data_IF_039127835404
#
_entry.id   IF_039127835404
#
_cell.length_a   1.000
_cell.length_b   1.000
_cell.length_c   1.000
_cell.angle_alpha   90.00
_cell.angle_beta   90.00
_cell.angle_gamma   90.00
#
_symmetry.space_group_name_H-M   'P 1'
#
loop_
_entity.id
_entity.type
_entity.pdbx_description
1 polymer ?
#
# COMPACT_ATOMS: atom_id res chain seq x y z
N UNK A 1 2.07 10.57 16.75
CA UNK A 1 3.03 11.54 17.42
C UNK A 1 2.49 11.91 19.01
N UNK A 2 3.51 11.53 19.97
CA UNK A 2 2.73 11.70 21.24
C UNK A 2 3.64 13.37 21.43
N UNK A 3 2.57 14.02 22.01
CA UNK A 3 2.88 15.43 22.23
C UNK A 3 2.85 15.35 24.16
N UNK A 4 3.95 16.53 24.04
CA UNK A 4 4.42 16.69 25.35
C UNK A 4 2.60 16.99 26.16
N UNK A 5 2.88 16.36 27.43
CA UNK A 5 1.60 16.62 28.43
C UNK A 5 1.43 18.38 28.61
N UNK A 6 0.10 18.65 27.98
CA UNK A 6 -0.71 20.36 28.41
C UNK A 6 -1.23 20.00 29.53
N UNK A 7 -2.06 19.12 29.65
CA UNK A 7 -3.32 19.06 30.73
C UNK A 7 -2.65 18.04 31.96
N UNK A 8 -2.98 18.83 32.70
CA UNK A 8 -2.73 17.79 34.21
C UNK A 8 -4.02 17.41 34.68
N UNK A 9 -3.81 16.39 35.76
CA UNK A 9 -4.68 16.13 36.36
C UNK A 9 -5.00 17.15 37.82
N UNK A 10 -6.64 17.82 38.36
CA UNK A 10 -6.84 18.48 38.88
C UNK A 10 -6.62 18.30 40.37
N UNK A 11 -5.79 19.03 41.31
CA UNK A 11 -6.16 18.83 42.61
C UNK A 11 -7.03 19.12 43.73
N UNK A 12 -7.83 18.30 43.60
CA UNK A 12 -9.17 18.67 44.43
C UNK A 12 -9.04 18.45 45.79
N UNK A 13 -9.04 19.37 46.68
CA UNK A 13 -9.35 19.57 47.83
C UNK A 13 -10.61 19.92 48.45
N UNK A 14 -10.99 19.55 50.00
CA UNK A 14 -12.57 19.98 50.51
C UNK A 14 -12.44 21.43 50.46
N UNK A 15 -13.39 22.08 50.55
CA UNK A 15 -13.78 23.06 50.51
C UNK A 15 -13.25 24.10 49.34
N UNK A 16 -12.86 23.53 47.99
CA UNK A 16 -12.78 24.31 47.33
C UNK A 16 -13.62 24.91 46.42
N UNK A 17 -13.38 26.28 45.89
CA UNK A 17 -14.38 26.78 45.09
C UNK A 17 -14.49 26.07 43.44
N UNK A 18 -15.56 25.23 43.00
CA UNK A 18 -15.81 24.43 41.68
C UNK A 18 -16.28 25.56 41.04
N UNK A 19 -15.39 25.69 39.56
CA UNK A 19 -15.19 26.79 38.22
C UNK A 19 -15.54 25.60 36.60
N UNK A 20 -16.13 26.45 35.77
CA UNK A 20 -15.87 25.65 34.53
C UNK A 20 -14.87 25.16 34.24
N UNK A 21 -13.41 25.93 34.58
CA UNK A 21 -12.32 25.67 34.19
C UNK A 21 -11.75 24.51 34.86
N UNK A 22 -12.07 24.24 35.67
CA UNK A 22 -12.04 22.72 36.71
C UNK A 22 -12.41 21.55 35.69
N UNK A 23 -14.18 21.68 35.20
CA UNK A 23 -14.38 20.06 34.60
C UNK A 23 -13.59 20.46 33.35
N UNK A 24 -13.25 21.73 32.31
CA UNK A 24 -12.51 21.80 31.21
C UNK A 24 -11.24 20.92 31.17
N UNK A 25 -10.17 21.27 32.20
CA UNK A 25 -9.01 20.86 32.55
C UNK A 25 -9.25 19.52 32.84
N UNK A 26 -9.96 19.01 33.77
CA UNK A 26 -10.48 17.35 33.68
C UNK A 26 -11.03 16.58 32.49
N UNK A 27 -12.06 17.23 31.76
CA UNK A 27 -12.04 16.74 30.40
C UNK A 27 -10.71 16.43 29.29
N UNK A 28 -9.92 17.72 29.30
CA UNK A 28 -8.73 17.68 28.74
C UNK A 28 -7.89 16.73 29.04
N UNK A 29 -7.48 16.41 30.02
CA UNK A 29 -6.73 15.66 30.90
C UNK A 29 -7.21 14.13 30.26
N UNK A 30 -8.85 13.56 30.20
CA UNK A 30 -8.86 12.45 30.29
C UNK A 30 -8.74 12.65 28.61
N UNK A 31 -8.97 12.84 27.70
CA UNK A 31 -8.99 12.89 26.69
C UNK A 31 -7.86 12.87 25.84
N UNK A 32 -6.63 13.69 26.68
CA UNK A 32 -5.56 13.49 26.19
C UNK A 32 -4.82 11.99 26.41
N UNK A 33 -5.25 11.12 27.73
CA UNK A 33 -5.10 10.37 28.27
C UNK A 33 -5.50 9.21 26.81
N UNK A 34 -6.55 9.48 26.51
CA UNK A 34 -6.93 8.03 25.48
C UNK A 34 -6.11 8.03 24.34
N UNK A 35 -6.20 9.58 24.22
CA UNK A 35 -5.08 9.68 22.83
C UNK A 35 -4.20 9.07 22.56
N UNK A 36 -3.32 9.41 24.51
CA UNK A 36 -1.91 9.00 24.45
C UNK A 36 -2.22 7.20 24.37
N UNK A 37 -2.47 6.83 24.75
CA UNK A 37 -3.11 5.15 24.87
C UNK A 37 -3.26 5.04 23.26
N UNK A 38 -3.58 5.63 22.55
CA UNK A 38 -4.27 5.26 21.06
C UNK A 38 -2.86 5.23 20.31
N UNK A 39 -2.14 6.09 20.74
CA UNK A 39 -0.86 6.89 20.23
C UNK A 39 0.48 5.22 20.63
N UNK A 40 0.16 5.20 21.34
CA UNK A 40 1.13 4.03 21.80
C UNK A 40 1.15 3.35 21.11
N UNK A 41 -0.26 2.61 20.90
CA UNK A 41 -0.39 1.37 20.63
C UNK A 41 -0.60 1.04 19.45
N UNK A 42 -1.10 2.29 18.48
CA UNK A 42 -0.95 1.61 17.22
C UNK A 42 0.11 2.38 16.30
N UNK A 43 0.78 3.14 17.00
CA UNK A 43 2.30 3.81 16.78
C UNK A 43 2.43 4.95 15.68
N UNK A 44 3.38 4.87 14.19
CA UNK A 44 3.94 5.61 13.42
C UNK A 44 2.65 5.66 12.61
N UNK A 45 2.08 4.29 11.93
CA UNK A 45 0.64 4.07 10.87
C UNK A 45 -0.54 4.07 12.00
N UNK A 46 -0.74 4.58 12.72
CA UNK A 46 -2.07 4.73 13.64
C UNK A 46 -2.99 6.34 13.26
N UNK A 47 -3.06 6.62 12.13
CA UNK A 47 -3.99 7.51 12.24
C UNK A 47 -4.63 6.82 10.83
N UNK A 48 -4.86 8.01 10.07
CA UNK A 48 -6.17 7.66 8.59
C UNK A 48 -7.46 7.67 9.10
N UNK A 49 -8.02 7.02 7.66
CA UNK A 49 -9.59 7.04 7.55
C UNK A 49 -9.91 5.65 7.94
N UNK A 50 -11.00 5.81 9.27
CA UNK A 50 -11.51 5.17 9.99
C UNK A 50 -12.90 4.23 8.60
N UNK A 51 -13.06 2.76 8.82
CA UNK A 51 -14.50 2.26 8.33
C UNK A 51 -15.40 2.67 9.20
N UNK A 52 -16.49 2.55 8.52
CA UNK A 52 -17.58 2.53 9.32
C UNK A 52 -18.08 1.11 9.09
N UNK A 53 -18.50 0.57 10.06
CA UNK A 53 -18.85 -0.73 10.05
C UNK A 53 -20.74 -1.30 10.25
N UNK A 54 -21.11 0.41 10.30
CA UNK A 54 -22.60 0.27 10.22
C UNK A 54 -23.47 0.60 9.38
N UNK A 55 -23.06 2.04 8.59
CA UNK A 55 -23.51 2.79 8.04
C UNK A 55 -22.62 3.39 7.19
N UNK A 56 -22.82 4.28 5.72
CA UNK A 56 -21.97 4.89 4.93
C UNK A 56 -20.66 5.00 4.94
N UNK A 57 -19.78 4.92 3.93
CA UNK A 57 -18.32 4.93 3.68
C UNK A 57 -18.19 6.74 3.62
N UNK A 58 -16.75 6.58 3.92
CA UNK A 58 -16.46 7.87 3.85
C UNK A 58 -16.41 8.58 2.36
N UNK A 59 -17.48 10.06 2.59
CA UNK A 59 -17.47 10.61 1.37
C UNK A 59 -17.47 12.26 1.68
N UNK A 60 -16.42 12.22 0.17
CA UNK A 60 -15.99 13.92 0.05
C UNK A 60 -15.85 14.04 -0.84
N UNK A 61 -15.78 15.45 -1.55
CA UNK A 61 -15.06 15.73 -3.20
C UNK A 61 -14.43 16.48 -3.17
N UNK A 62 -13.36 16.51 -3.80
CA UNK A 62 -12.32 17.56 -3.77
C UNK A 62 -12.61 17.74 -5.60
N UNK A 63 -12.42 18.82 -5.51
CA UNK A 63 -12.26 19.52 -7.54
C UNK A 63 -11.56 20.34 -7.29
N UNK A 64 -10.87 20.35 -8.92
CA UNK A 64 -9.98 20.90 -9.14
C UNK A 64 -10.76 22.14 -10.00
N UNK A 65 -10.69 23.64 -10.22
CA UNK A 65 -11.44 24.30 -11.47
C UNK A 65 -10.38 24.56 -12.26
N UNK A 66 -11.35 25.36 -13.21
CA UNK A 66 -10.17 26.26 -14.33
C UNK A 66 -9.28 27.09 -13.95
N UNK A 67 -9.08 27.80 -12.91
CA UNK A 67 -8.51 29.07 -12.27
C UNK A 67 -7.30 28.18 -11.50
N UNK A 68 -7.53 27.01 -11.06
CA UNK A 68 -6.27 26.28 -10.19
C UNK A 68 -7.09 26.81 -8.41
N UNK A 69 -8.13 26.92 -8.79
CA UNK A 69 -8.83 26.86 -7.42
C UNK A 69 -9.36 25.45 -6.75
N UNK A 70 -8.93 25.15 -5.50
CA UNK A 70 -9.70 23.73 -5.24
C UNK A 70 -10.62 24.04 -4.37
N UNK A 71 -11.90 23.37 -4.70
CA UNK A 71 -12.85 23.27 -3.84
C UNK A 71 -13.31 22.52 -3.58
N UNK A 72 -12.82 22.29 -1.55
CA UNK A 72 -13.34 21.07 -0.66
C UNK A 72 -14.59 21.12 -0.29
N UNK A 73 -15.30 19.78 -0.32
CA UNK A 73 -16.66 20.33 0.75
C UNK A 73 -16.46 17.96 0.92
N UNK A 74 -16.83 18.36 2.20
CA UNK A 74 -16.66 16.92 2.75
C UNK A 74 -18.41 16.83 3.38
N UNK A 75 -18.81 16.04 3.23
CA UNK A 75 -19.94 15.37 3.62
C UNK A 75 -19.66 14.33 4.57
N UNK A 76 -19.25 13.44 4.89
CA UNK A 76 -19.29 12.11 5.71
C UNK A 76 -17.41 12.01 5.84
N UNK A 77 -17.00 12.12 6.60
CA UNK A 77 -15.50 11.68 7.39
C UNK A 77 -15.64 11.30 8.42
N UNK A 78 -14.80 9.84 8.98
CA UNK A 78 -14.71 9.64 10.13
C UNK A 78 -12.83 9.41 10.07
N UNK A 79 -11.95 9.74 10.75
CA UNK A 79 -10.47 9.53 11.35
C UNK A 79 -10.08 10.01 11.76
N UNK A 80 -9.00 9.32 12.16
CA UNK A 80 -7.38 9.70 13.45
C UNK A 80 -6.66 10.34 12.61
N UNK A 81 -6.01 11.71 13.64
CA UNK A 81 -5.09 12.40 13.01
C UNK A 81 -3.81 11.69 13.61
N UNK A 82 -2.54 12.15 13.38
CA UNK A 82 -1.47 11.47 14.26
C UNK A 82 -1.07 11.47 15.45
N UNK A 83 -1.91 12.56 16.02
CA UNK A 83 -1.51 12.59 17.36
C UNK A 83 -2.95 12.38 18.23
N UNK A 84 -3.90 11.42 17.87
CA UNK A 84 -4.86 10.63 18.40
C UNK A 84 -6.40 11.59 17.96
N UNK A 85 -6.35 12.83 17.47
CA UNK A 85 -7.39 13.59 17.49
C UNK A 85 -8.58 12.91 16.52
N UNK A 86 -9.75 12.71 17.10
CA UNK A 86 -11.00 12.24 16.48
C UNK A 86 -11.72 13.10 14.75
N UNK A 87 -11.48 13.06 13.85
CA UNK A 87 -12.24 13.64 13.04
C UNK A 87 -13.19 12.78 12.73
N UNK A 88 -14.64 13.59 13.09
CA UNK A 88 -16.11 13.22 12.69
C UNK A 88 -17.04 14.50 12.07
N UNK A 89 -17.35 14.30 10.87
CA UNK A 89 -18.14 14.93 10.10
C UNK A 89 -19.20 13.99 9.67
N UNK A 90 -19.89 14.36 9.62
CA UNK A 90 -21.73 13.36 9.48
C UNK A 90 -22.31 14.35 9.01
N UNK A 91 -23.76 13.79 9.06
CA UNK A 91 -24.96 14.61 8.39
C UNK A 91 -25.29 15.63 9.50
N UNK A 92 -25.38 15.54 10.75
CA UNK A 92 -25.68 16.08 12.01
C UNK A 92 -24.30 16.87 12.71
N UNK A 93 -23.29 17.22 12.07
CA UNK A 93 -22.25 18.42 12.38
C UNK A 93 -21.97 19.33 11.04
N UNK A 94 -21.66 20.54 11.52
CA UNK A 94 -21.28 21.55 10.84
C UNK A 94 -20.73 21.44 9.64
N UNK A 95 -21.64 21.54 8.01
CA UNK A 95 -20.95 21.66 7.16
C UNK A 95 -19.16 21.60 6.73
N UNK A 96 -18.46 21.46 6.08
CA UNK A 96 -16.90 21.57 5.83
C UNK A 96 -16.79 21.44 4.82
N UNK A 97 -16.65 23.00 4.38
CA UNK A 97 -16.29 23.22 2.46
C UNK A 97 -15.56 24.92 2.55
N UNK A 98 -14.55 24.37 1.75
CA UNK A 98 -13.92 25.58 1.96
C UNK A 98 -13.24 25.47 0.56
N UNK A 99 -12.84 26.58 -0.23
CA UNK A 99 -12.22 26.97 -1.45
C UNK A 99 -10.66 27.27 -0.98
N UNK A 100 -9.84 26.67 -1.70
CA UNK A 100 -8.40 27.02 -2.10
C UNK A 100 -7.72 27.63 -3.06
N UNK A 101 -6.98 28.73 -3.11
CA UNK A 101 -6.28 28.50 -4.19
C UNK A 101 -4.43 28.17 -4.47
N UNK A 102 -4.77 27.30 -5.22
CA UNK A 102 -3.41 26.60 -5.44
C UNK A 102 -2.49 26.80 -5.99
N UNK A 103 -2.52 27.92 -6.63
CA UNK A 103 -1.84 28.40 -7.51
C UNK A 103 -1.02 29.43 -6.40
N UNK A 104 -1.39 30.09 -5.42
CA UNK A 104 -0.99 30.99 -4.16
C UNK A 104 0.07 30.10 -3.69
N UNK A 105 0.45 28.47 -3.70
CA UNK A 105 0.69 27.76 -2.37
C UNK A 105 1.72 26.60 -3.47
N UNK A 106 1.55 26.88 -4.58
CA UNK A 106 2.43 25.83 -6.19
C UNK A 106 3.79 26.90 -6.63
N UNK A 107 4.30 26.70 -6.40
CA UNK A 107 5.93 27.06 -6.75
C UNK A 107 6.06 26.34 -8.01
N UNK A 108 6.94 27.20 -9.53
CA UNK A 108 6.75 26.53 -10.30
C UNK A 108 6.85 25.24 -11.16
N UNK A 109 8.03 24.64 -9.78
CA UNK A 109 8.51 23.36 -9.91
C UNK A 109 7.80 22.55 -9.42
N UNK A 110 6.14 22.59 -8.97
CA UNK A 110 5.55 21.44 -8.44
C UNK A 110 5.14 19.88 -9.34
N UNK A 111 5.05 19.27 -8.86
CA UNK A 111 5.06 17.72 -9.68
C UNK A 111 4.49 17.35 -8.61
N UNK A 112 4.21 17.58 -7.41
CA UNK A 112 2.94 16.54 -6.68
C UNK A 112 2.81 17.39 -5.52
N UNK A 113 1.46 17.42 -5.01
CA UNK A 113 0.96 17.81 -3.23
C UNK A 113 0.23 17.24 -2.95
N UNK A 114 -0.40 17.01 -1.19
CA UNK A 114 -1.13 16.57 -1.16
C UNK A 114 -2.15 18.13 -0.34
N UNK A 115 -3.45 17.52 -0.31
CA UNK A 115 -4.23 18.41 0.49
C UNK A 115 -4.48 17.92 1.56
N UNK A 116 -4.57 18.48 3.10
CA UNK A 116 -4.76 18.56 4.28
C UNK A 116 -5.80 19.18 4.73
N UNK A 117 -6.44 17.60 5.21
CA UNK A 117 -7.53 18.61 6.75
C UNK A 117 -6.44 18.91 7.86
N UNK A 118 -7.24 20.17 8.61
CA UNK A 118 -6.14 20.57 10.02
C UNK A 118 -7.90 20.38 10.75
N UNK A 119 -7.07 19.66 12.21
CA UNK A 119 -8.09 20.07 13.27
C UNK A 119 -7.06 21.59 14.22
N UNK A 120 -7.89 22.34 13.86
CA UNK A 120 -8.40 23.66 14.69
C UNK A 120 -8.56 22.94 16.33
N UNK A 121 -7.97 22.81 17.27
CA UNK A 121 -8.43 22.74 18.31
C UNK A 121 -8.32 23.33 19.57
N UNK A 122 -7.94 25.12 19.44
CA UNK A 122 -7.60 25.83 20.05
C UNK A 122 -9.24 26.90 19.78
N UNK A 123 -10.10 26.63 18.85
CA UNK A 123 -11.08 27.26 18.21
C UNK A 123 -12.31 26.38 17.77
N UNK A 124 -13.08 25.86 19.22
CA UNK A 124 -13.98 24.70 18.76
C UNK A 124 -15.04 25.73 18.53
N UNK A 125 -15.78 24.83 17.29
CA UNK A 125 -17.38 25.35 16.88
C UNK A 125 -18.68 24.39 17.58
N UNK A 126 -19.60 25.61 18.14
CA UNK A 126 -20.61 25.26 18.56
C UNK A 126 -21.69 24.43 17.68
N UNK A 127 -22.29 23.56 18.07
CA UNK A 127 -23.36 22.93 17.29
C UNK A 127 -24.90 22.25 18.04
N UNK A 128 -25.14 21.82 17.16
CA UNK A 128 -26.71 20.50 17.28
C UNK A 128 -27.65 21.93 17.60
N UNK A 129 -28.73 21.08 17.89
CA UNK A 129 -30.11 21.94 17.80
C UNK A 129 -30.46 22.70 19.28
N UNK A 130 -31.01 24.31 18.99
CA UNK A 130 -30.73 24.71 20.82
C UNK A 130 -32.05 23.97 21.38
N UNK A 131 -31.98 23.96 22.53
CA UNK A 131 -33.27 23.75 23.56
C UNK A 131 -34.15 24.74 23.74
N UNK A 132 -35.18 24.66 23.20
CA UNK A 132 -36.01 25.84 23.63
C UNK A 132 -36.43 26.52 24.79
N UNK A 133 -36.04 25.51 26.29
CA UNK A 133 -36.47 25.72 27.13
C UNK A 133 -35.13 26.20 27.58
N UNK A 134 -33.93 26.00 27.47
CA UNK A 134 -32.57 26.14 28.31
C UNK A 134 -32.49 27.94 27.71
N UNK A 135 -31.98 28.39 29.06
CA UNK A 135 -31.98 29.40 30.01
C UNK A 135 -30.37 29.81 30.23
N UNK A 136 -29.80 30.57 29.63
CA UNK A 136 -29.48 31.33 28.19
C UNK A 136 -29.64 30.23 26.84
N UNK A 137 -30.54 30.48 26.18
CA UNK A 137 -30.21 29.42 24.54
C UNK A 137 -28.98 29.54 24.39
N UNK A 138 -28.11 28.26 23.97
CA UNK A 138 -27.10 27.99 23.74
C UNK A 138 -27.23 26.67 22.48
N UNK A 139 -26.18 26.18 21.63
CA UNK A 139 -25.94 25.24 21.04
C UNK A 139 -25.24 24.08 22.33
N UNK A 140 -25.62 23.01 22.38
CA UNK A 140 -25.53 21.85 23.11
C UNK A 140 -24.38 21.40 22.88
N UNK A 141 -23.61 21.10 21.99
CA UNK A 141 -22.54 20.67 21.59
C UNK A 141 -21.34 21.68 21.02
N UNK A 142 -20.18 20.80 20.59
CA UNK A 142 -18.89 21.13 20.72
C UNK A 142 -18.04 20.54 19.58
N UNK A 143 -17.47 20.94 18.54
CA UNK A 143 -17.01 19.83 17.55
C UNK A 143 -15.29 20.92 17.47
N UNK A 144 -14.33 20.73 16.76
CA UNK A 144 -13.06 21.15 16.51
C UNK A 144 -13.63 21.89 15.45
N UNK A 145 -12.62 23.21 15.00
CA UNK A 145 -12.68 23.73 13.89
C UNK A 145 -11.94 23.09 12.70
N UNK A 146 -11.98 22.81 11.59
CA UNK A 146 -11.63 22.14 10.47
C UNK A 146 -11.25 23.60 9.14
N UNK A 147 -9.67 23.38 8.19
CA UNK A 147 -9.37 23.97 7.61
C UNK A 147 -8.17 23.16 6.80
N UNK A 148 -8.06 23.38 5.77
CA UNK A 148 -7.70 22.66 4.67
C UNK A 148 -6.37 23.72 4.36
N UNK A 149 -5.55 22.66 4.27
CA UNK A 149 -3.64 23.31 3.95
C UNK A 149 -3.51 22.36 1.98
N UNK A 150 -2.37 23.08 1.66
CA UNK A 150 -1.98 22.82 0.73
C UNK A 150 -0.08 22.28 0.94
N UNK A 151 0.32 21.14 0.98
CA UNK A 151 1.88 21.02 1.16
C UNK A 151 2.34 20.45 -0.14
N UNK A 152 3.75 20.82 -1.15
CA UNK A 152 4.19 19.44 -1.69
C UNK A 152 5.03 18.43 -1.36
N UNK A 153 4.55 17.56 -2.11
CA UNK A 153 5.28 16.30 -1.88
C UNK A 153 6.68 16.61 -1.59
N UNK A 154 7.65 17.00 -1.95
CA UNK A 154 8.89 17.28 -1.08
C UNK A 154 9.27 17.69 0.02
N UNK A 155 8.17 18.89 0.03
CA UNK A 155 8.19 19.05 1.90
C UNK A 155 7.47 18.68 2.52
N UNK A 156 6.62 17.66 2.47
CA UNK A 156 5.97 16.91 3.14
C UNK A 156 6.63 15.56 3.61
N UNK A 157 7.95 15.96 3.07
CA UNK A 157 8.80 14.55 2.94
C UNK A 157 9.88 14.81 4.09
N UNK A 158 10.51 16.48 3.93
CA UNK A 158 11.36 16.93 4.80
C UNK A 158 10.62 17.43 6.00
N UNK A 159 9.40 17.62 6.42
CA UNK A 159 8.90 17.90 7.35
C UNK A 159 8.14 17.47 8.20
N UNK A 160 7.28 16.30 7.51
CA UNK A 160 6.35 15.36 7.98
C UNK A 160 5.17 16.06 8.30
N UNK A 161 4.09 15.00 8.87
CA UNK A 161 3.10 15.55 9.25
C UNK A 161 3.02 16.10 10.76
N UNK A 162 2.41 17.21 11.00
CA UNK A 162 1.85 17.69 11.74
C UNK A 162 0.97 16.90 12.77
N UNK A 163 1.06 17.30 14.05
CA UNK A 163 0.60 16.52 14.61
C UNK A 163 -1.39 16.40 14.80
N UNK A 164 -2.13 17.07 14.05
CA UNK A 164 -3.56 17.63 14.20
C UNK A 164 -4.06 17.54 12.27
N UNK A 165 -2.99 17.30 11.31
CA UNK A 165 -3.32 17.28 9.90
C UNK A 165 -3.41 15.88 9.18
N UNK A 166 -4.16 15.83 8.62
CA UNK A 166 -4.11 14.19 7.44
C UNK A 166 -4.44 14.77 6.00
N UNK A 167 -3.53 13.96 5.27
CA UNK A 167 -3.63 14.10 3.99
C UNK A 167 -5.13 13.35 3.73
N UNK A 168 -5.71 14.11 2.57
CA UNK A 168 -7.07 13.63 2.20
C UNK A 168 -7.20 13.68 0.85
N UNK A 169 -6.46 14.28 -0.31
CA UNK A 169 -6.33 14.18 -1.58
C UNK A 169 -4.62 14.60 -1.95
N UNK A 170 -4.31 13.78 -2.95
CA UNK A 170 -3.36 13.76 -3.85
C UNK A 170 -3.64 15.07 -5.10
N UNK A 171 -3.13 15.82 -5.23
CA UNK A 171 -2.73 16.89 -5.98
C UNK A 171 -1.65 16.51 -7.54
N UNK A 172 -1.58 16.24 -8.85
CA UNK A 172 -0.61 16.12 -9.94
C UNK A 172 -0.68 17.24 -10.63
N UNK A 173 0.48 17.34 -11.17
CA UNK A 173 1.06 17.81 -12.55
C UNK A 173 0.91 16.94 -13.68
N UNK A 174 -0.49 16.93 -14.68
CA UNK A 174 -0.43 16.65 -15.81
C UNK A 174 0.08 17.60 -17.22
N UNK A 175 -0.17 16.70 -18.04
CA UNK A 175 0.81 17.11 -19.59
C UNK A 175 -0.32 18.94 -19.72
N UNK A 176 -1.56 18.85 -19.08
CA UNK A 176 -2.74 19.96 -19.67
C UNK A 176 -2.46 20.99 -18.13
N UNK A 177 -2.12 20.31 -16.84
CA UNK A 177 -2.47 21.58 -15.77
C UNK A 177 -2.25 20.35 -14.57
N UNK A 178 -2.75 21.38 -13.64
CA UNK A 178 -2.76 20.52 -12.14
C UNK A 178 -3.96 19.60 -12.06
N UNK A 179 -4.48 18.36 -11.51
CA UNK A 179 -5.40 17.72 -11.57
C UNK A 179 -6.12 16.62 -10.14
N UNK A 180 -6.76 16.58 -9.85
CA UNK A 180 -6.63 15.37 -8.51
C UNK A 180 -6.33 14.22 -9.20
N UNK A 181 -5.89 13.52 -8.39
CA UNK A 181 -5.09 12.34 -8.60
C UNK A 181 -6.43 11.21 -8.38
N UNK A 182 -6.89 10.60 -8.78
CA UNK A 182 -8.08 9.73 -8.69
C UNK A 182 -7.64 8.17 -7.85
N UNK A 183 -6.61 7.72 -8.06
CA UNK A 183 -6.13 6.75 -7.72
C UNK A 183 -5.67 6.33 -6.30
N UNK A 184 -5.34 7.90 -5.63
CA UNK A 184 -4.85 8.04 -4.37
C UNK A 184 -5.46 7.47 -3.08
N UNK A 185 -4.61 7.10 -2.35
CA UNK A 185 -5.49 6.14 -1.27
C UNK A 185 -4.90 6.94 -0.13
N UNK A 186 -5.61 7.58 0.46
CA UNK A 186 -4.99 8.36 2.01
C UNK A 186 -4.81 7.38 2.91
N UNK A 187 -4.03 8.05 4.31
CA UNK A 187 -3.71 6.99 5.14
C UNK A 187 -4.85 6.41 5.60
N UNK A 188 -5.11 5.12 5.97
CA UNK A 188 -6.34 4.10 6.32
C UNK A 188 -5.84 3.31 7.51
N UNK A 189 -6.89 2.94 8.16
CA UNK A 189 -6.17 1.95 9.39
C UNK A 189 -6.35 0.85 9.60
N UNK A 190 -7.80 0.68 7.98
CA UNK A 190 -8.30 -0.91 7.92
C UNK A 190 -8.67 -1.12 6.17
N UNK A 191 -8.42 -2.26 6.00
CA UNK A 191 -8.81 -2.22 4.55
C UNK A 191 -10.53 -1.92 4.15
N UNK A 192 -11.02 -1.76 5.04
CA UNK A 192 -12.46 -1.62 4.87
C UNK A 192 -12.68 0.47 4.87
N UNK A 193 -11.45 0.83 4.88
CA UNK A 193 -11.65 2.68 5.44
C UNK A 193 -11.98 3.06 4.15
N UNK A 194 -11.51 2.55 2.78
CA UNK A 194 -11.18 2.78 1.33
C UNK A 194 -11.84 1.91 0.42
N UNK A 195 -12.02 2.09 -0.85
CA UNK A 195 -13.17 0.98 -1.54
C UNK A 195 -11.95 0.52 -2.41
N UNK A 196 -11.10 0.98 -2.51
CA UNK A 196 -10.05 0.52 -3.73
C UNK A 196 -9.24 -0.56 -2.84
N UNK A 197 -9.11 -0.23 -1.43
CA UNK A 197 -8.27 -1.15 -0.11
C UNK A 197 -8.98 -2.61 -0.31
N UNK A 198 -10.41 -2.47 -0.19
CA UNK A 198 -11.55 -3.60 0.23
C UNK A 198 -11.48 -4.33 -1.28
N UNK A 199 -10.95 -3.42 -2.56
CA UNK A 199 -10.69 -4.57 -3.79
C UNK A 199 -9.63 -5.19 -3.58
N UNK A 200 -8.40 -4.13 -3.20
CA UNK A 200 -7.06 -4.99 -2.89
C UNK A 200 -6.97 -6.25 -2.12
N UNK A 201 -8.35 -6.22 -1.66
CA UNK A 201 -7.89 -7.25 -0.46
C UNK A 201 -8.72 -8.32 -0.84
N UNK A 202 -9.75 -8.03 -1.84
CA UNK A 202 -10.10 -9.54 -2.36
C UNK A 202 -8.99 -9.76 -3.88
N UNK A 203 -8.44 -9.10 -3.80
CA UNK A 203 -7.57 -9.72 -5.18
C UNK A 203 -6.32 -10.35 -4.07
N UNK A 204 -5.84 -9.62 -3.45
CA UNK A 204 -4.88 -10.39 -2.15
C UNK A 204 -5.17 -11.59 -1.51
N UNK A 205 -6.36 -11.97 -1.18
CA UNK A 205 -6.54 -13.06 -0.85
C UNK A 205 -7.30 -14.06 -1.63
N UNK A 206 -7.37 -13.98 -2.76
CA UNK A 206 -7.77 -14.76 -4.46
C UNK A 206 -6.06 -15.18 -4.17
N UNK A 207 -4.93 -14.34 -4.50
CA UNK A 207 -3.96 -14.50 -4.81
C UNK A 207 -3.34 -15.70 -4.15
N UNK A 208 -3.21 -15.15 -2.52
CA UNK A 208 -3.07 -16.23 -1.85
C UNK A 208 -3.48 -17.51 -1.60
N UNK A 209 -4.37 -17.81 -1.74
CA UNK A 209 -5.55 -19.18 -1.89
C UNK A 209 -4.97 -19.86 -3.03
N UNK A 210 -4.83 -19.14 -3.94
CA UNK A 210 -4.51 -19.81 -5.22
C UNK A 210 -3.06 -19.84 -5.20
N UNK A 211 -2.26 -19.41 -4.52
CA UNK A 211 -1.03 -19.40 -4.74
C UNK A 211 -0.54 -20.78 -3.64
N UNK A 212 -1.25 -20.77 -2.64
CA UNK A 212 -1.39 -22.32 -1.87
C UNK A 212 -1.45 -23.47 -2.51
N UNK A 213 -2.83 -23.21 -2.80
CA UNK A 213 -3.09 -24.64 -3.94
C UNK A 213 -2.47 -24.85 -5.12
N UNK A 214 -1.92 -23.99 -5.82
CA UNK A 214 -1.27 -24.18 -7.05
C UNK A 214 0.46 -24.72 -6.56
N UNK A 215 1.02 -23.90 -4.93
CA UNK A 215 2.10 -24.44 -4.85
C UNK A 215 1.83 -26.29 -4.13
N UNK A 216 1.26 -26.52 -3.56
CA UNK A 216 0.87 -27.87 -3.18
C UNK A 216 0.54 -29.04 -4.72
N UNK A 217 0.32 -28.29 -5.54
CA UNK A 217 0.12 -29.13 -7.02
C UNK A 217 1.62 -29.30 -7.68
N UNK A 218 2.11 -28.23 -7.49
CA UNK A 218 3.36 -28.33 -8.45
C UNK A 218 4.60 -29.22 -7.61
N UNK A 219 4.62 -29.14 -6.03
CA UNK A 219 4.46 -30.55 -5.43
C UNK A 219 4.33 -31.31 -5.65
N UNK A 220 3.19 -31.80 -5.84
CA UNK A 220 2.90 -32.93 -5.93
C UNK A 220 3.20 -33.75 -7.36
N UNK A 221 3.18 -33.22 -8.41
CA UNK A 221 3.86 -32.91 -9.81
C UNK A 221 5.88 -33.23 -9.57
N UNK A 222 6.07 -32.47 -9.14
CA UNK A 222 7.68 -32.71 -8.55
C UNK A 222 7.74 -33.81 -8.10
N UNK A 223 7.06 -34.60 -6.88
CA UNK A 223 7.73 -35.73 -6.37
C UNK A 223 6.92 -37.27 -7.08
N UNK A 224 5.76 -36.57 -7.83
CA UNK A 224 5.46 -37.82 -8.68
C UNK A 224 6.42 -38.60 -10.01
N UNK A 225 7.46 -37.35 -10.25
CA UNK A 225 7.99 -37.98 -11.52
C UNK A 225 9.61 -38.32 -11.39
N UNK A 226 9.93 -38.15 -9.87
CA UNK A 226 11.05 -38.56 -9.47
C UNK A 226 12.15 -38.38 -10.58
N UNK A 227 12.84 -37.29 -10.77
CA UNK A 227 14.19 -37.18 -11.61
C UNK A 227 14.47 -36.24 -11.52
N UNK A 228 16.47 -36.70 -11.63
CA UNK A 228 17.75 -35.83 -11.49
C UNK A 228 17.44 -34.42 -12.39
N UNK A 229 16.86 -33.71 -11.74
CA UNK A 229 16.55 -32.15 -12.53
C UNK A 229 16.44 -30.84 -11.80
N UNK A 230 17.79 -30.03 -12.10
CA UNK A 230 18.01 -29.11 -10.94
C UNK A 230 17.47 -28.01 -11.14
N UNK A 231 16.52 -27.85 -12.31
CA UNK A 231 15.00 -26.81 -12.23
C UNK A 231 13.93 -27.74 -11.24
N UNK A 232 13.50 -28.29 -11.31
CA UNK A 232 12.71 -29.61 -10.52
C UNK A 232 12.80 -29.55 -9.37
N UNK A 233 13.95 -29.29 -8.30
CA UNK A 233 15.02 -29.32 -7.33
C UNK A 233 14.84 -27.77 -6.63
N UNK A 234 15.27 -27.03 -7.35
CA UNK A 234 15.08 -26.02 -7.24
C UNK A 234 13.86 -25.26 -7.03
N UNK A 235 12.73 -25.13 -8.07
CA UNK A 235 11.93 -25.23 -7.66
C UNK A 235 10.74 -25.83 -6.47
N UNK A 236 11.30 -26.77 -6.42
CA UNK A 236 10.31 -27.80 -5.09
C UNK A 236 11.00 -27.09 -3.39
N UNK A 237 11.82 -26.44 -3.22
CA UNK A 237 12.44 -25.93 -2.33
C UNK A 237 11.75 -24.58 -2.06
N UNK A 238 11.68 -23.70 -3.57
CA UNK A 238 10.24 -22.77 -3.67
C UNK A 238 9.23 -22.63 -3.17
N UNK A 239 8.48 -24.03 -3.66
CA UNK A 239 7.34 -24.42 -3.54
C UNK A 239 6.94 -25.19 -2.24
N UNK A 240 8.16 -25.78 -1.53
CA UNK A 240 8.22 -26.02 -0.19
C UNK A 240 7.77 -24.86 1.00
N UNK A 241 8.82 -23.90 0.68
CA UNK A 241 8.97 -22.70 1.33
C UNK A 241 7.63 -21.71 1.58
N UNK A 242 6.85 -21.46 0.16
CA UNK A 242 6.08 -21.24 0.11
C UNK A 242 4.50 -21.58 0.65
N UNK A 243 4.12 -22.81 0.06
CA UNK A 243 3.30 -23.46 1.38
C UNK A 243 2.93 -23.13 2.59
N UNK A 244 4.54 -23.75 3.28
CA UNK A 244 4.24 -23.48 4.83
C UNK A 244 4.15 -22.11 5.32
N UNK A 245 4.98 -21.17 4.62
CA UNK A 245 4.34 -19.41 4.33
C UNK A 245 2.84 -19.25 4.97
N UNK A 246 2.31 -19.58 3.49
CA UNK A 246 0.98 -18.97 3.09
C UNK A 246 0.03 -19.64 4.03
N UNK A 247 0.20 -20.97 4.40
CA UNK A 247 -0.34 -21.55 5.06
C UNK A 247 -0.53 -21.10 7.12
N UNK A 248 0.25 -20.47 6.90
CA UNK A 248 0.73 -19.58 8.32
C UNK A 248 -0.18 -18.39 8.28
N UNK A 249 -0.54 -17.50 7.35
CA UNK A 249 -1.09 -16.54 7.04
C UNK A 249 -2.46 -16.18 6.54
N UNK A 250 -3.05 -17.44 5.75
CA UNK A 250 -4.09 -16.96 5.06
C UNK A 250 -5.30 -17.18 6.07
N UNK A 251 -5.52 -17.65 7.43
CA UNK A 251 -5.99 -17.67 8.65
C UNK A 251 -5.98 -16.15 8.57
N UNK A 252 -5.19 -15.69 9.24
CA UNK A 252 -4.86 -14.15 9.58
C UNK A 252 -5.82 -13.57 8.45
N UNK A 253 -5.39 -13.54 7.93
CA UNK A 253 -6.15 -12.86 6.28
C UNK A 253 -7.82 -12.84 6.41
N UNK A 254 -7.95 -14.18 6.32
CA UNK A 254 -9.61 -14.71 6.62
C UNK A 254 -10.28 -13.83 7.99
N UNK A 255 -9.84 -14.19 8.79
CA UNK A 255 -10.45 -13.74 10.20
C UNK A 255 -10.34 -12.03 10.47
N UNK A 256 -9.70 -11.38 9.78
CA UNK A 256 -9.34 -10.35 10.17
C UNK A 256 -9.96 -8.85 8.92
N UNK A 257 -10.40 -10.16 7.76
CA UNK A 257 -10.91 -9.83 6.65
C UNK A 257 -10.44 -8.10 6.34
N UNK A 258 -11.76 -7.16 6.15
CA UNK A 258 -11.70 -5.93 6.11
C UNK A 258 -11.06 -4.86 7.43
N UNK A 259 -11.43 -5.48 8.25
CA UNK A 259 -10.55 -4.70 9.91
C UNK A 259 -9.00 -4.86 9.81
N UNK A 260 -8.09 -5.56 8.94
CA UNK A 260 -6.71 -5.86 8.75
C UNK A 260 -6.15 -4.49 8.27
N UNK A 261 -5.35 -3.90 9.37
CA UNK A 261 -4.63 -2.72 9.06
C UNK A 261 -4.01 -2.97 7.54
N UNK A 262 -4.02 -2.29 6.28
CA UNK A 262 -3.47 -2.21 4.90
C UNK A 262 -1.71 -2.41 4.36
N UNK A 263 -1.31 -1.97 6.04
CA UNK A 263 0.27 -2.06 6.17
C UNK A 263 0.27 -3.61 6.38
N UNK A 264 -0.30 -4.50 7.10
CA UNK A 264 -0.13 -6.10 7.68
C UNK A 264 -1.13 -6.68 6.40
N UNK A 265 -1.50 -6.19 5.60
CA UNK A 265 -1.44 -7.10 4.33
C UNK A 265 -0.69 -7.36 3.53
N UNK A 266 0.43 -5.70 3.18
CA UNK A 266 1.47 -5.88 2.34
C UNK A 266 2.73 -6.27 3.25
N UNK A 267 2.47 -6.12 4.47
CA UNK A 267 3.93 -7.36 5.29
C UNK A 267 3.63 -8.74 5.18
N UNK A 268 2.64 -8.96 4.61
CA UNK A 268 2.57 -10.63 4.06
C UNK A 268 2.68 -11.07 2.73
N UNK A 269 2.29 -9.99 1.78
CA UNK A 269 2.84 -10.35 0.35
C UNK A 269 4.53 -9.64 0.19
N UNK A 270 4.74 -8.66 1.23
CA UNK A 270 6.27 -8.46 0.98
C UNK A 270 6.93 -9.60 1.60
N UNK A 271 7.06 -10.54 2.40
CA UNK A 271 7.26 -11.40 3.34
C UNK A 271 7.08 -12.58 2.50
N UNK A 272 6.45 -13.02 1.90
CA UNK A 272 6.25 -13.75 0.70
C UNK A 272 6.57 -13.39 -0.80
N UNK A 273 7.13 -12.67 -1.22
CA UNK A 273 8.11 -12.52 -2.02
C UNK A 273 9.44 -12.95 -1.84
N UNK A 274 9.92 -12.14 0.05
CA UNK A 274 11.28 -12.66 0.24
C UNK A 274 11.54 -14.09 0.64
N UNK A 275 10.55 -14.53 0.58
CA UNK A 275 11.04 -16.27 0.97
C UNK A 275 10.81 -16.62 -0.21
N UNK A 276 9.83 -16.44 -0.96
CA UNK A 276 9.92 -17.09 -2.40
C UNK A 276 11.57 -16.62 -3.04
N UNK A 277 11.72 -15.52 -3.03
CA UNK A 277 13.62 -15.25 -3.73
C UNK A 277 13.97 -15.65 -2.62
N UNK A 278 14.31 -15.79 -1.30
CA UNK A 278 15.72 -16.55 -0.85
C UNK A 278 15.59 -17.96 -0.65
N UNK A 279 14.34 -18.11 -1.06
CA UNK A 279 14.56 -19.95 -1.98
C UNK A 279 14.72 -20.31 -3.14
N UNK A 280 15.02 -19.49 -3.91
CA UNK A 280 15.51 -19.78 -5.79
C UNK A 280 17.08 -18.99 -5.06
N UNK A 281 17.27 -17.79 -3.72
CA UNK A 281 19.06 -17.81 -3.81
C UNK A 281 19.75 -18.73 -3.45
N UNK A 282 18.98 -19.55 -2.40
CA UNK A 282 19.75 -20.74 -1.69
C UNK A 282 20.07 -21.62 -2.64
N UNK A 283 19.13 -21.75 -3.85
CA UNK A 283 20.02 -22.90 -5.08
C UNK A 283 21.43 -22.05 -5.48
N UNK A 284 21.94 -22.68 -5.77
CA UNK A 284 23.43 -22.41 -6.69
C UNK A 284 23.24 -21.78 -7.78
N UNK A 285 24.20 -21.08 -8.10
CA UNK A 285 24.36 -19.62 -9.14
C UNK A 285 23.47 -20.42 -10.65
N UNK A 286 24.10 -21.34 -10.60
CA UNK A 286 23.22 -21.68 -11.87
C UNK A 286 22.16 -21.60 -11.80
N UNK A 287 21.79 -22.74 -11.21
CA UNK A 287 20.46 -23.64 -10.72
C UNK A 287 19.58 -21.93 -10.32
N UNK A 288 19.56 -21.16 -10.04
CA UNK A 288 18.76 -20.10 -9.82
C UNK A 288 18.74 -19.68 -11.31
N UNK A 289 19.92 -19.10 -12.03
CA UNK A 289 19.93 -18.66 -13.57
C UNK A 289 18.84 -19.37 -14.44
N UNK A 290 19.20 -21.06 -14.26
CA UNK A 290 18.72 -21.99 -14.78
C UNK A 290 16.64 -21.81 -14.88
N UNK A 291 16.45 -21.79 -13.25
CA UNK A 291 15.16 -21.53 -13.21
C UNK A 291 14.10 -20.08 -13.14
N UNK A 292 15.04 -19.23 -13.41
CA UNK A 292 14.47 -17.71 -14.06
C UNK A 292 14.42 -18.04 -15.13
N UNK A 293 15.20 -18.28 -16.49
CA UNK A 293 15.26 -18.45 -17.59
C UNK A 293 14.35 -19.53 -18.03
N UNK A 294 13.61 -20.75 -17.33
CA UNK A 294 12.67 -21.46 -17.41
C UNK A 294 11.72 -20.87 -16.93
N UNK A 295 11.15 -20.15 -16.22
CA UNK A 295 10.16 -18.67 -15.76
C UNK A 295 9.98 -18.12 -16.94
N UNK A 296 10.66 -17.79 -17.49
CA UNK A 296 10.62 -17.16 -18.88
C UNK A 296 10.38 -17.64 -20.29
N UNK A 297 10.61 -19.24 -20.48
CA UNK A 297 10.22 -19.85 -21.16
C UNK A 297 7.84 -20.61 -21.28
N UNK A 298 7.78 -19.90 -19.93
CA UNK A 298 6.35 -19.75 -19.14
C UNK A 298 5.07 -18.35 -19.05
N UNK A 299 5.95 -17.46 -19.55
CA UNK A 299 5.94 -15.98 -18.83
C UNK A 299 6.64 -15.07 -19.90
N UNK A 300 6.07 -13.89 -20.02
CA UNK A 300 6.37 -12.58 -21.13
C UNK A 300 7.67 -11.79 -20.56
N UNK A 301 8.16 -13.12 -19.54
CA UNK A 301 9.45 -12.35 -18.41
C UNK A 301 10.77 -13.15 -18.81
N UNK A 302 11.92 -11.92 -18.94
CA UNK A 302 13.02 -12.41 -19.06
C UNK A 302 13.65 -13.03 -17.68
N UNK A 303 14.40 -13.64 -17.53
CA UNK A 303 15.19 -13.84 -16.02
C UNK A 303 15.54 -12.81 -14.96
N UNK A 304 16.39 -12.05 -16.14
CA UNK A 304 16.41 -10.22 -15.24
C UNK A 304 15.19 -9.48 -14.45
N UNK A 305 13.93 -9.72 -15.43
CA UNK A 305 12.60 -9.03 -15.46
C UNK A 305 12.03 -9.71 -13.36
N UNK A 306 12.63 -10.83 -13.18
CA UNK A 306 12.37 -11.54 -12.21
C UNK A 306 12.90 -10.97 -11.14
N UNK A 307 14.22 -10.83 -11.01
CA UNK A 307 15.30 -10.33 -10.17
C UNK A 307 14.87 -8.86 -10.05
N UNK A 308 14.94 -7.88 -10.77
CA UNK A 308 14.49 -6.77 -10.94
C UNK A 308 12.72 -6.83 -9.79
N UNK A 309 11.83 -7.63 -10.12
CA UNK A 309 10.51 -8.17 -9.78
C UNK A 309 10.70 -8.00 -7.94
N UNK A 310 11.46 -9.36 -7.61
CA UNK A 310 11.92 -9.22 -6.55
C UNK A 310 12.65 -8.41 -5.62
N UNK A 311 13.64 -7.54 -6.33
CA UNK A 311 13.92 -6.76 -5.87
C UNK A 311 13.18 -5.28 -5.45
N UNK A 312 12.36 -5.15 -6.46
CA UNK A 312 11.28 -3.78 -5.98
C UNK A 312 10.59 -4.18 -5.21
N UNK A 313 9.60 -4.79 -4.76
CA UNK A 313 9.05 -5.70 -3.63
C UNK A 313 9.84 -5.85 -2.53
N UNK A 314 10.85 -6.65 -2.28
CA UNK A 314 11.79 -6.70 -0.73
C UNK A 314 11.57 -5.27 -0.45
N UNK A 315 12.26 -4.51 -1.22
CA UNK A 315 12.54 -3.61 -0.54
C UNK A 315 11.47 -2.17 -0.76
N UNK A 316 10.46 -2.74 -0.99
CA UNK A 316 9.34 -1.67 -0.94
C UNK A 316 9.29 -1.01 0.71
N UNK A 317 9.18 0.36 0.78
CA UNK A 317 8.89 1.22 1.92
C UNK A 317 7.61 1.37 1.80
N UNK A 318 6.69 1.14 3.00
CA UNK A 318 5.17 1.40 3.36
C UNK A 318 5.31 2.90 3.34
N UNK A 319 4.35 3.84 2.32
CA UNK A 319 4.12 4.82 2.42
C UNK A 319 2.66 4.79 2.92
N UNK A 320 2.55 5.45 3.84
CA UNK A 320 1.32 5.59 4.64
C UNK A 320 0.51 6.97 3.94
N UNK A 321 1.29 7.52 3.55
CA UNK A 321 0.49 8.93 3.36
C UNK A 321 -0.01 8.62 1.46
N UNK A 322 0.59 7.83 0.97
CA UNK A 322 -0.10 7.35 0.01
C UNK A 322 0.44 5.82 -0.50
N UNK A 323 -0.71 5.42 -0.11
CA UNK A 323 -0.72 3.59 0.05
C UNK A 323 -1.12 3.61 -1.62
N UNK A 324 -1.61 3.88 -2.33
CA UNK A 324 -1.84 3.55 -3.79
C UNK A 324 -0.06 2.74 -4.43
N UNK A 325 0.84 3.96 -4.02
CA UNK A 325 2.43 3.71 -4.87
C UNK A 325 2.44 2.23 -4.45
N UNK A 326 2.21 1.94 -3.01
CA UNK A 326 2.85 0.69 -2.56
C UNK A 326 1.73 -0.71 -3.27
N UNK A 327 0.95 -0.33 -3.26
CA UNK A 327 -0.62 -1.15 -4.32
C UNK A 327 -0.09 -1.58 -5.16
N UNK A 328 0.28 -0.72 -6.31
CA UNK A 328 0.58 -0.90 -7.85
C UNK A 328 1.93 -1.83 -7.52
N UNK A 329 3.24 -1.57 -7.06
CA UNK A 329 4.43 -2.28 -7.38
C UNK A 329 3.63 -3.80 -6.57
N UNK A 330 2.77 -4.25 -5.72
CA UNK A 330 2.26 -5.41 -5.27
C UNK A 330 1.63 -6.21 -6.00
N UNK A 331 0.34 -5.64 -6.34
CA UNK A 331 -0.54 -6.22 -7.78
C UNK A 331 0.72 -6.79 -8.76
N UNK A 332 1.32 -5.99 -9.32
CA UNK A 332 2.74 -5.92 -10.55
C UNK A 332 2.67 -7.92 -9.84
N UNK A 333 3.52 -7.79 -9.00
CA UNK A 333 4.30 -8.67 -8.18
C UNK A 333 3.23 -10.30 -8.07
N UNK A 334 1.97 -9.79 -7.93
CA UNK A 334 0.90 -10.80 -7.42
C UNK A 334 0.34 -11.21 -8.93
N UNK A 335 0.51 -10.54 -9.80
CA UNK A 335 -0.20 -10.61 -11.19
C UNK A 335 0.95 -11.67 -11.95
N UNK A 336 2.10 -11.24 -11.93
CA UNK A 336 3.23 -12.68 -12.27
C UNK A 336 3.41 -13.87 -11.45
N UNK A 337 3.46 -13.27 -10.31
CA UNK A 337 3.56 -14.95 -9.72
C UNK A 337 2.28 -16.12 -9.78
N UNK A 338 0.98 -15.03 -9.77
CA UNK A 338 -0.09 -16.36 -10.20
C UNK A 338 -0.29 -16.51 -11.29
N UNK A 339 0.17 -16.12 -12.06
CA UNK A 339 0.80 -16.46 -14.11
C UNK A 339 1.28 -17.17 -13.57
N UNK A 340 2.68 -17.44 -13.40
CA UNK A 340 3.99 -18.22 -13.01
C UNK A 340 3.53 -19.81 -12.70
N UNK A 341 2.54 -19.55 -11.22
CA UNK A 341 2.16 -21.14 -10.52
C UNK A 341 0.98 -21.45 -11.52
N UNK A 342 0.33 -20.41 -11.85
CA UNK A 342 -1.20 -21.43 -12.90
C UNK A 342 -0.22 -22.18 -14.41
N UNK A 343 0.48 -21.33 -14.83
CA UNK A 343 0.99 -22.47 -16.28
C UNK A 343 1.61 -23.16 -15.74
N UNK A 344 3.14 -22.93 -14.35
CA UNK A 344 3.23 -24.55 -13.80
C UNK A 344 2.45 -25.91 -13.70
N UNK A 345 0.98 -25.34 -12.77
CA UNK A 345 0.40 -26.22 -12.85
C UNK A 345 -0.40 -26.99 -13.96
N UNK A 346 -0.20 -26.18 -15.27
CA UNK A 346 -0.67 -26.72 -16.22
C UNK A 346 0.43 -27.71 -17.22
N UNK A 347 1.32 -28.04 -17.20
CA UNK A 347 2.34 -28.43 -17.55
C UNK A 347 2.65 -29.72 -16.91
N UNK A 348 2.96 -30.59 -18.40
CA UNK A 348 2.88 -31.70 -17.70
C UNK A 348 4.55 -32.66 -16.59
N UNK A 349 5.47 -31.33 -16.85
CA UNK A 349 7.05 -32.24 -15.93
C UNK A 349 7.28 -30.62 -16.16
N UNK A 350 8.02 -30.64 -14.61
CA UNK A 350 8.54 -29.17 -14.36
C UNK A 350 10.11 -29.33 -14.49
N UNK A 351 10.62 -28.72 -14.98
CA UNK A 351 12.19 -28.96 -15.49
C UNK A 351 12.30 -28.98 -17.21
N UNK A 352 11.23 -29.56 -17.61
CA UNK A 352 11.73 -29.90 -19.22
C UNK A 352 11.20 -28.66 -19.83
N UNK A 353 12.40 -27.81 -20.96
CA UNK A 353 11.91 -27.18 -21.36
C UNK A 353 11.72 -27.22 -22.41
N UNK A 354 10.60 -25.65 -23.16
CA UNK A 354 9.76 -26.37 -24.11
C UNK A 354 10.61 -26.56 -25.57
N UNK A 355 9.72 -27.24 -26.36
CA UNK A 355 10.78 -28.26 -27.30
C UNK A 355 10.45 -26.85 -28.30
N UNK A 356 11.30 -26.33 -28.75
CA UNK A 356 11.29 -24.99 -29.71
C UNK A 356 12.30 -26.49 -30.86
N UNK A 357 11.40 -26.68 -31.52
CA UNK A 357 11.31 -27.83 -32.96
C UNK A 357 12.81 -26.96 -33.53
N UNK A 358 13.05 -28.27 -33.90
CA UNK A 358 14.95 -28.26 -34.69
C UNK A 358 15.13 -27.48 -35.21
N UNK A 359 15.60 -26.10 -34.83
CA UNK A 359 16.49 -25.07 -35.95
C UNK A 359 17.63 -26.05 -36.67
N UNK A 360 17.18 -26.66 -37.72
CA UNK A 360 18.54 -26.49 -38.55
C UNK A 360 18.64 -25.61 -39.67
N UNK A 361 20.28 -25.54 -38.68
CA UNK A 361 21.62 -24.48 -39.34
C UNK A 361 21.79 -25.64 -40.51
N UNK A 362 21.16 -25.41 -41.77
CA UNK A 362 22.03 -26.00 -42.75
C UNK A 362 23.36 -24.92 -43.06
N UNK A 363 24.76 -25.64 -42.53
CA UNK A 363 26.04 -25.19 -43.01
C UNK A 363 25.92 -25.65 -44.70
N UNK A 364 26.01 -24.46 -45.20
CA UNK A 364 26.31 -24.73 -46.96
C UNK A 364 27.53 -25.12 -46.88
N UNK A 365 28.07 -26.02 -47.01
CA UNK A 365 29.17 -26.77 -47.60
C UNK A 365 29.79 -26.24 -48.65
N UNK A 366 30.57 -25.32 -48.76
CA UNK A 366 30.90 -25.39 -50.62
C UNK A 366 31.83 -26.04 -50.94
N UNK A 367 30.69 -26.96 -51.73
CA UNK A 367 32.18 -28.05 -52.08
C UNK A 367 33.16 -27.40 -53.58
N UNK A 368 33.92 -27.26 -52.96
CA UNK A 368 35.33 -26.88 -53.89
C UNK A 368 35.99 -28.52 -54.34
N UNK A 369 34.98 -29.13 -55.92
CA UNK A 369 35.63 -30.39 -56.62
C UNK A 369 37.04 -29.37 -57.46
N UNK A 370 38.27 -30.00 -57.31
CA UNK A 370 39.46 -29.55 -57.64
C UNK A 370 39.15 -29.36 -59.00
N UNK A 371 40.27 -28.58 -59.60
CA UNK A 371 41.12 -28.88 -60.91
C UNK A 371 42.42 -29.05 -60.72
N UNK A 372 43.28 -29.90 -61.33
CA UNK A 372 44.74 -30.40 -61.35
C UNK A 372 44.79 -29.57 -62.21
N UNK A 373 46.69 -28.56 -61.97
CA UNK A 373 47.62 -28.60 -63.11
C UNK A 373 49.01 -28.19 -62.34
N UNK A 374 50.07 -29.30 -62.42
CA UNK A 374 51.23 -29.05 -61.47
C UNK A 374 51.97 -28.27 -61.83
N UNK A 375 53.07 -28.07 -61.59
CA UNK A 375 54.24 -28.26 -62.06
C UNK A 375 55.64 -28.23 -61.06
N UNK A 376 56.16 -28.85 -60.85
CA UNK A 376 57.67 -28.82 -60.23
C UNK A 376 58.61 -27.55 -59.94
N UNK A 377 59.32 -27.64 -58.90
CA UNK A 377 60.59 -27.06 -59.02
C UNK A 377 61.39 -27.65 -57.21
N UNK A 378 62.40 -28.23 -57.23
CA UNK A 378 63.08 -28.41 -56.15
C UNK A 378 64.22 -27.46 -55.29
N UNK A 379 64.54 -27.62 -54.42
CA UNK A 379 65.93 -27.45 -53.87
C UNK A 379 66.20 -25.92 -53.08
N UNK A 380 66.50 -25.57 -52.06
CA UNK A 380 67.21 -26.68 -51.21
C UNK A 380 67.44 -26.15 -49.62
#
# INVERSE_FOLDING_TARGET
MIEDIKNFKINWVDGMKISKEHFQSLQNFAENSIKDAFVVRKGRYGHGLLASHLIGKNEYAINLDIHKSLKVSITKLRAITPNGNRIEITENTPAVKEEIVVAELADKDLEEGYVLINLDTANPVPFGEQEPNEIPPRLPYLTNGHFFTFISAGDLIKTGLTANQLPIAKIQKESKGLSVAPDYIPPCLTLGAHESLVHFYNEAETFLKMTERNAILIVQKIMSKQSDNPIADAMQLVVDKAYVYLAQHITKVKWEEHDMHPKELLEILVSFARIFKGSVDISSPENKEQLFNYFGEWTDLKGGDYEKLFTDVINLQYNHNDIDQNLSVIKSFMQTIDRLFTVLTQIDYIGKRRDMGIFVNENIVEDKSGKSKGTSFLAE
#
